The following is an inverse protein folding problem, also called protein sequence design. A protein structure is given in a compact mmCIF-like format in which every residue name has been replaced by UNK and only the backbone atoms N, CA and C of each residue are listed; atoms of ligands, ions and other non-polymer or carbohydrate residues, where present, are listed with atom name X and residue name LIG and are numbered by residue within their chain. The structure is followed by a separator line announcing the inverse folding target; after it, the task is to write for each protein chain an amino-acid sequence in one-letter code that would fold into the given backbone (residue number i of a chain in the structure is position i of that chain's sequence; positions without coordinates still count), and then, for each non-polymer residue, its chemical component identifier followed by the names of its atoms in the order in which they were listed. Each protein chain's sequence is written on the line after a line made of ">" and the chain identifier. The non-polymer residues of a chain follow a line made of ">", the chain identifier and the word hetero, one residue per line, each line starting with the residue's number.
data_IF_526926917184
#
_entry.id   IF_526926917184
#
_cell.length_a   1.000
_cell.length_b   1.000
_cell.length_c   1.000
_cell.angle_alpha   90.00
_cell.angle_beta   90.00
_cell.angle_gamma   90.00
#
_symmetry.space_group_name_H-M   'P 1'
#
loop_
_entity.id
_entity.type
_entity.pdbx_description
1 polymer ?
#
# COMPACT_ATOMS: atom_id res chain seq x y z
N UNK A 1 38.56 -7.71 17.16
CA UNK A 1 37.81 -8.29 15.91
C UNK A 1 36.02 -8.44 15.49
N UNK A 2 35.48 -8.43 16.19
CA UNK A 2 34.11 -8.24 16.43
C UNK A 2 33.36 -7.06 15.96
N UNK A 3 34.15 -6.22 15.82
CA UNK A 3 33.43 -4.74 15.70
C UNK A 3 33.47 -4.35 14.22
N UNK A 4 34.86 -4.71 13.58
CA UNK A 4 34.75 -3.87 12.13
C UNK A 4 33.52 -5.10 11.31
N UNK A 5 32.98 -6.24 11.16
CA UNK A 5 32.47 -6.44 10.95
C UNK A 5 30.62 -6.48 11.03
N UNK A 6 30.87 -5.47 12.27
CA UNK A 6 29.67 -4.91 12.50
C UNK A 6 29.38 -3.62 11.86
N UNK A 7 30.52 -2.57 11.60
CA UNK A 7 30.46 -1.68 10.56
C UNK A 7 29.73 -2.15 9.10
N UNK A 8 30.80 -2.94 8.35
CA UNK A 8 30.62 -3.40 7.24
C UNK A 8 29.37 -3.76 6.90
N UNK A 9 28.79 -4.73 8.28
CA UNK A 9 27.18 -5.51 7.70
C UNK A 9 26.21 -4.15 7.61
N UNK A 10 26.34 -3.17 8.74
CA UNK A 10 25.42 -2.43 8.50
C UNK A 10 25.59 -1.47 7.27
N UNK A 11 26.80 -0.60 7.26
CA UNK A 11 26.69 0.08 5.36
C UNK A 11 26.03 -0.75 4.59
N UNK A 12 26.04 -1.95 4.56
CA UNK A 12 25.58 -3.02 3.42
C UNK A 12 23.97 -3.01 3.29
N UNK A 13 23.58 -2.40 4.57
CA UNK A 13 22.27 -2.53 4.55
C UNK A 13 21.78 -1.69 4.10
N UNK A 14 22.14 -0.23 4.54
CA UNK A 14 21.83 1.56 4.08
C UNK A 14 22.00 0.96 2.62
N UNK A 15 22.95 0.66 1.80
CA UNK A 15 23.08 0.46 0.64
C UNK A 15 22.03 0.10 0.02
N UNK A 16 21.21 -1.00 0.64
CA UNK A 16 19.87 -1.75 -0.18
C UNK A 16 18.88 -0.88 0.01
N UNK A 17 19.12 0.02 0.77
CA UNK A 17 17.46 0.43 1.05
C UNK A 17 16.37 0.90 -0.15
N UNK A 18 17.24 1.44 -1.31
CA UNK A 18 16.55 2.08 -2.17
C UNK A 18 15.56 0.98 -2.89
N UNK A 19 16.38 -0.67 -2.50
CA UNK A 19 15.48 -1.71 -3.90
C UNK A 19 14.83 -2.27 -2.79
N UNK A 20 15.17 -2.36 -1.56
CA UNK A 20 14.17 -2.80 -0.41
C UNK A 20 12.84 -1.70 -0.41
N UNK A 21 12.81 -0.77 -0.80
CA UNK A 21 12.30 0.63 -0.59
C UNK A 21 11.01 0.07 -1.68
N UNK A 22 11.80 -0.67 -3.36
CA UNK A 22 10.91 -0.86 -4.07
C UNK A 22 10.32 -2.07 -3.87
N UNK A 23 10.81 -2.89 -3.08
CA UNK A 23 10.22 -4.14 -2.96
C UNK A 23 8.84 -3.77 -2.16
N UNK A 24 8.92 -3.46 -0.90
CA UNK A 24 8.08 -2.63 -0.33
C UNK A 24 7.14 -2.29 -0.61
N UNK A 25 7.38 -1.32 -2.04
CA UNK A 25 6.17 -0.66 -2.91
C UNK A 25 5.52 -1.81 -3.73
N UNK A 26 6.14 -2.75 -4.39
CA UNK A 26 5.83 -3.97 -5.08
C UNK A 26 4.81 -4.61 -4.40
N UNK A 27 5.12 -5.35 -2.94
CA UNK A 27 4.45 -6.10 -2.14
C UNK A 27 3.09 -5.16 -1.65
N UNK A 28 2.92 -4.03 -1.52
CA UNK A 28 2.19 -3.39 -0.71
C UNK A 28 0.94 -3.41 -2.01
N UNK A 29 1.53 -2.45 -2.81
CA UNK A 29 0.70 -2.07 -4.33
C UNK A 29 0.33 -3.47 -4.43
N UNK A 30 0.59 -4.28 -5.08
CA UNK A 30 0.15 -5.69 -5.40
C UNK A 30 -0.85 -6.18 -4.15
N UNK A 31 -0.61 -6.39 -2.89
CA UNK A 31 -2.00 -6.97 -2.16
C UNK A 31 -3.09 -5.70 -2.19
N UNK A 32 -3.05 -4.50 -2.22
CA UNK A 32 -3.75 -3.55 -2.64
C UNK A 32 -4.66 -3.12 -3.82
N UNK A 33 -3.71 -3.62 -4.87
CA UNK A 33 -4.94 -4.19 -6.05
C UNK A 33 -5.51 -5.48 -5.78
N UNK A 34 -5.03 -6.58 -5.44
CA UNK A 34 -5.86 -8.22 -5.07
C UNK A 34 -7.26 -7.30 -4.16
N UNK A 35 -6.91 -6.37 -3.23
CA UNK A 35 -7.95 -6.04 -2.78
C UNK A 35 -9.40 -5.48 -3.72
N UNK A 36 -8.71 -4.49 -4.76
CA UNK A 36 -9.77 -3.88 -5.80
C UNK A 36 -10.23 -4.71 -6.47
N UNK A 37 -9.42 -6.00 -7.11
CA UNK A 37 -10.12 -6.73 -7.84
C UNK A 37 -10.99 -7.50 -7.24
N UNK A 38 -10.70 -8.02 -5.63
CA UNK A 38 -11.87 -8.71 -5.26
C UNK A 38 -13.09 -8.08 -4.61
N UNK A 39 -13.41 -6.47 -4.86
CA UNK A 39 -14.62 -5.54 -4.68
C UNK A 39 -15.27 -5.68 -6.08
N UNK A 40 -14.27 -5.40 -6.99
CA UNK A 40 -14.76 -4.91 -8.42
C UNK A 40 -15.16 -5.86 -9.26
N UNK A 41 -14.10 -6.78 -9.36
CA UNK A 41 -14.28 -8.07 -9.85
C UNK A 41 -14.50 -9.56 -9.59
N UNK A 42 -14.97 -9.80 -8.37
CA UNK A 42 -14.69 -10.88 -7.42
C UNK A 42 -13.53 -11.72 -7.76
N UNK A 43 -12.31 -11.05 -7.73
CA UNK A 43 -11.48 -12.32 -7.91
C UNK A 43 -10.11 -11.39 -7.15
N UNK A 44 -9.75 -12.39 -6.12
CA UNK A 44 -10.04 -13.83 -5.67
C UNK A 44 -11.61 -13.46 -4.94
N UNK A 45 -12.27 -14.53 -5.37
CA UNK A 45 -13.29 -14.75 -4.60
C UNK A 45 -13.82 -14.71 -2.44
N UNK A 46 -13.94 -13.82 -2.38
CA UNK A 46 -14.09 -13.60 -0.80
C UNK A 46 -15.50 -14.22 -0.24
N UNK A 47 -16.18 -15.49 -0.18
CA UNK A 47 -17.05 -15.93 0.29
C UNK A 47 -17.67 -15.13 1.24
N UNK A 48 -16.86 -14.25 2.21
CA UNK A 48 -17.40 -13.73 3.56
C UNK A 48 -17.92 -11.95 2.89
N UNK A 49 -17.43 -11.57 1.84
CA UNK A 49 -17.86 -10.25 1.10
C UNK A 49 -19.31 -10.47 0.48
N UNK A 50 -19.87 -9.60 0.42
CA UNK A 50 -21.07 -9.36 -0.45
C UNK A 50 -20.85 -8.98 -1.44
N UNK A 51 -21.77 -9.24 -2.24
CA UNK A 51 -21.82 -8.41 -3.63
C UNK A 51 -21.28 -6.70 -3.63
N UNK A 52 -20.92 -5.81 -4.08
CA UNK A 52 -20.86 -4.55 -3.77
C UNK A 52 -21.58 -4.36 -4.89
N UNK A 53 -22.83 -3.07 -5.13
CA UNK A 53 -23.22 -2.68 -6.22
C UNK A 53 -22.44 -2.18 -6.82
N UNK A 54 -22.42 -1.46 -7.99
CA UNK A 54 -22.11 -0.50 -9.16
C UNK A 54 -22.18 0.59 -8.38
N UNK A 55 -21.58 1.41 -8.44
CA UNK A 55 -21.22 3.18 -8.43
C UNK A 55 -22.08 2.92 -6.57
N UNK A 56 -21.43 2.34 -6.08
CA UNK A 56 -22.27 2.54 -4.46
C UNK A 56 -20.84 2.78 -3.81
N UNK A 57 -20.77 3.96 -2.48
CA UNK A 57 -19.31 4.11 -2.01
C UNK A 57 -17.93 2.69 -2.13
N UNK A 58 -18.99 1.70 -1.55
CA UNK A 58 -17.74 0.49 -1.46
C UNK A 58 -17.20 0.09 -3.07
N UNK A 59 -18.19 0.35 -3.91
CA UNK A 59 -17.50 0.23 -5.54
C UNK A 59 -16.60 1.05 -6.10
N UNK A 60 -16.53 2.23 -5.34
CA UNK A 60 -15.67 3.61 -5.75
C UNK A 60 -14.43 3.18 -4.86
N UNK A 61 -14.54 2.74 -3.37
CA UNK A 61 -13.34 2.39 -2.51
C UNK A 61 -12.76 1.12 -2.92
N UNK A 62 -13.23 0.09 -3.74
CA UNK A 62 -12.39 -1.02 -5.18
C UNK A 62 -11.76 -0.14 -5.73
N UNK A 63 -12.07 0.45 -6.74
CA UNK A 63 -11.65 1.53 -7.79
C UNK A 63 -10.69 2.10 -7.63
N UNK A 64 -10.37 3.11 -6.42
CA UNK A 64 -9.29 3.51 -5.64
C UNK A 64 -8.25 2.49 -5.54
N UNK A 65 -8.84 1.75 -5.14
CA UNK A 65 -7.47 0.51 -4.60
C UNK A 65 -7.07 -0.34 -5.53
N UNK A 66 -7.83 -0.64 -6.57
CA UNK A 66 -7.14 -1.38 -7.87
C UNK A 66 -6.63 -0.47 -8.79
N UNK A 67 -6.78 1.18 -8.84
CA UNK A 67 -6.12 1.71 -9.42
C UNK A 67 -4.83 1.97 -8.80
N UNK A 68 -5.13 2.72 -7.59
CA UNK A 68 -3.71 3.29 -6.92
C UNK A 68 -2.91 1.87 -6.41
N UNK A 69 -3.38 0.81 -6.18
CA UNK A 69 -2.59 -0.12 -6.13
C UNK A 69 -1.88 -0.70 -7.34
N UNK A 70 -2.09 -0.75 -8.33
CA UNK A 70 -1.93 -0.69 -9.73
C UNK A 70 -0.43 0.10 -9.49
N UNK A 71 -0.76 1.69 -9.81
CA UNK A 71 -0.01 2.86 -10.08
C UNK A 71 0.95 2.95 -9.13
N UNK A 72 1.02 2.51 -7.75
CA UNK A 72 1.79 2.40 -6.45
C UNK A 72 3.03 1.00 -6.70
N UNK A 73 2.07 -0.36 -7.39
CA UNK A 73 2.79 -1.30 -8.17
C UNK A 73 4.15 -1.08 -9.24
N UNK A 74 3.55 -0.56 -9.54
CA UNK A 74 4.71 -0.22 -11.27
C UNK A 74 5.63 0.77 -10.58
N UNK A 75 4.98 1.78 -9.80
CA UNK A 75 5.48 3.10 -9.17
C UNK A 75 5.37 4.10 -10.17
N UNK A 76 4.43 4.33 -10.80
CA UNK A 76 3.99 5.21 -11.69
C UNK A 76 3.04 6.03 -10.78
N UNK A 77 3.92 7.57 -10.77
CA UNK A 77 3.12 8.39 -9.98
C UNK A 77 2.66 8.48 -8.39
N UNK A 78 3.83 7.60 -7.68
CA UNK A 78 4.37 6.73 -6.81
C UNK A 78 3.51 7.95 -5.34
N UNK A 79 3.98 9.27 -5.40
CA UNK A 79 3.38 9.88 -4.50
C UNK A 79 2.11 9.90 -4.00
N UNK A 80 1.50 10.29 -5.24
CA UNK A 80 0.40 10.93 -5.14
C UNK A 80 -0.55 9.91 -5.00
N UNK A 81 -0.60 8.47 -5.93
CA UNK A 81 -1.04 7.57 -5.82
C UNK A 81 -1.28 7.16 -4.50
N UNK A 82 0.24 6.64 -3.67
CA UNK A 82 0.01 6.86 -2.45
C UNK A 82 -0.81 7.76 -1.44
N UNK A 83 -0.92 9.06 -1.58
CA UNK A 83 -1.51 9.99 -1.19
C UNK A 83 -2.87 9.60 -0.65
N UNK A 84 -3.69 9.11 -2.34
CA UNK A 84 -4.62 8.57 -1.95
C UNK A 84 -5.46 7.39 -1.35
N UNK A 85 -4.35 6.24 -1.78
CA UNK A 85 -4.53 5.42 -1.47
C UNK A 85 -4.20 5.35 0.46
N UNK A 86 -3.77 5.99 0.86
CA UNK A 86 -3.17 6.34 2.46
C UNK A 86 -4.54 7.04 2.95
N UNK A 87 -4.80 8.33 2.16
CA UNK A 87 -6.19 8.84 2.81
C UNK A 87 -7.27 7.70 2.81
N UNK A 88 -7.74 6.99 1.69
CA UNK A 88 -8.79 5.94 1.12
C UNK A 88 -8.64 4.74 2.81
N UNK A 89 -7.37 4.57 2.77
CA UNK A 89 -7.76 3.59 4.56
C UNK A 89 -8.07 3.94 5.67
N UNK A 90 -7.38 5.52 6.03
CA UNK A 90 -7.54 6.59 7.06
C UNK A 90 -9.07 6.15 7.06
N UNK A 91 -9.54 6.82 5.87
CA UNK A 91 -11.35 7.09 6.04
C UNK A 91 -12.01 5.54 5.99
N UNK A 92 -11.74 4.21 5.44
CA UNK A 92 -12.26 3.22 5.75
C UNK A 92 -12.09 2.56 7.19
N UNK A 93 -10.76 3.19 7.90
CA UNK A 93 -10.93 2.77 9.10
C UNK A 93 -11.64 3.55 9.93
N UNK A 94 -12.36 4.75 10.00
CA UNK A 94 -12.90 5.65 10.65
C UNK A 94 -14.18 5.56 10.21
N UNK A 95 -14.79 5.21 9.40
CA UNK A 95 -16.06 4.61 9.04
C UNK A 95 -16.49 3.48 9.05
N UNK A 96 -15.71 2.47 8.60
CA UNK A 96 -15.97 1.51 8.68
C UNK A 96 -15.74 0.16 9.97
N UNK A 97 -14.51 0.76 10.60
CA UNK A 97 -13.71 -0.21 11.87
C UNK A 97 -13.97 0.61 12.99
N UNK A 98 -13.82 1.52 12.79
CA UNK A 98 -14.02 2.41 14.27
C UNK A 98 -15.03 2.77 15.15
N UNK A 99 -16.15 2.45 15.11
CA UNK A 99 -17.34 1.79 15.65
C UNK A 99 -17.70 0.50 16.36
N UNK A 100 -16.88 -0.65 15.93
CA UNK A 100 -17.08 -1.69 16.41
C UNK A 100 -15.96 -2.14 17.58
N UNK A 101 -14.83 -1.26 18.02
CA UNK A 101 -13.80 -1.29 18.60
C UNK A 101 -12.77 -0.19 18.84
N UNK A 102 -12.21 0.42 20.20
CA UNK A 102 -11.31 1.49 20.55
C UNK A 102 -9.85 1.07 20.06
N UNK A 103 -9.59 -0.33 19.62
CA UNK A 103 -8.24 -0.25 19.40
C UNK A 103 -8.54 -1.03 18.11
N UNK A 104 -7.45 -0.91 17.15
CA UNK A 104 -7.59 -1.88 15.54
C UNK A 104 -7.73 -3.16 16.04
N UNK A 105 -7.13 -4.02 17.00
CA UNK A 105 -7.02 -5.31 16.78
C UNK A 105 -8.70 -6.08 17.55
N UNK A 106 -9.65 -5.23 18.30
CA UNK A 106 -10.81 -5.08 18.77
C UNK A 106 -11.70 -5.09 17.32
N UNK A 107 -11.58 -4.04 16.19
CA UNK A 107 -12.53 -3.45 15.56
C UNK A 107 -12.11 -4.09 14.11
N UNK A 108 -11.07 -5.13 13.80
CA UNK A 108 -10.36 -5.86 12.59
C UNK A 108 -10.12 -4.53 11.58
N UNK A 109 -9.78 -3.27 11.92
CA UNK A 109 -9.20 -2.17 11.60
C UNK A 109 -7.91 -2.17 11.58
N UNK A 110 -6.77 -3.33 11.84
CA UNK A 110 -5.97 -3.51 11.41
C UNK A 110 -4.68 -3.44 10.34
N UNK A 111 -5.30 -4.25 9.03
CA UNK A 111 -4.85 -3.62 7.74
C UNK A 111 -5.52 -2.63 7.59
N UNK A 112 -6.28 -1.62 7.49
CA UNK A 112 -6.39 -0.19 7.00
C UNK A 112 -5.55 0.65 7.80
N UNK A 113 -5.19 0.56 8.87
CA UNK A 113 -4.38 1.41 9.75
C UNK A 113 -2.68 0.67 8.78
N UNK A 114 -2.47 -0.34 8.71
CA UNK A 114 -1.41 -0.57 7.70
C UNK A 114 -1.15 -0.24 6.82
N UNK A 115 -1.90 -0.87 5.96
CA UNK A 115 -1.88 -0.06 4.72
C UNK A 115 -2.35 1.96 4.72
N UNK A 116 -2.37 2.23 5.39
CA UNK A 116 -2.65 3.93 5.46
C UNK A 116 -1.42 4.13 5.80
N UNK A 117 -0.67 3.74 7.00
CA UNK A 117 0.68 4.28 6.90
C UNK A 117 1.77 3.95 6.07
N UNK A 118 1.51 2.50 5.51
CA UNK A 118 2.47 2.57 4.35
C UNK A 118 2.89 2.97 3.11
N UNK A 119 1.23 3.42 2.76
CA UNK A 119 1.36 4.67 1.99
C UNK A 119 1.65 5.39 2.08
N UNK A 120 1.58 6.36 3.63
CA UNK A 120 1.62 7.68 3.95
C UNK A 120 3.35 7.80 3.78
N UNK A 121 4.12 6.39 4.41
CA UNK A 121 5.38 6.41 4.26
C UNK A 121 6.16 6.40 2.91
N UNK A 122 5.68 5.78 1.49
CA UNK A 122 5.83 6.46 0.03
C UNK A 122 5.68 7.28 -0.34
N UNK A 123 4.82 8.29 0.29
CA UNK A 123 4.08 9.71 -0.10
C UNK A 123 5.97 10.62 0.21
N UNK A 124 6.45 10.30 0.96
CA UNK A 124 7.74 10.60 1.58
C UNK A 124 9.19 10.13 0.97
N UNK A 125 9.08 9.08 0.49
CA UNK A 125 10.65 7.72 0.27
C UNK A 125 10.20 8.05 -1.24
N UNK A 126 8.87 7.95 -1.85
CA UNK A 126 8.36 7.58 -3.15
C UNK A 126 8.91 6.32 -3.76
N UNK A 127 9.17 6.09 -4.78
CA UNK A 127 8.78 4.65 -5.73
C UNK A 127 10.15 4.08 -5.53
N UNK A 128 11.54 4.84 -5.24
CA UNK A 128 12.33 3.68 -4.89
C UNK A 128 13.13 3.61 -6.27
N UNK A 129 14.22 2.88 -6.46
CA UNK A 129 14.94 3.17 -7.67
C UNK A 129 14.67 1.79 -8.45
N UNK A 130 13.68 1.07 -8.02
CA UNK A 130 12.42 0.30 -9.94
C UNK A 130 11.78 0.72 -9.57
N UNK A 131 11.65 1.72 -9.56
CA UNK A 131 10.26 2.93 -10.04
C UNK A 131 9.84 3.55 -11.42
N UNK A 132 8.48 2.88 -12.20
CA UNK A 132 8.87 4.10 -13.87
C UNK A 132 8.88 5.39 -13.52
N UNK A 133 8.37 6.20 -12.37
CA UNK A 133 9.17 7.73 -11.70
C UNK A 133 10.49 7.19 -11.73
N UNK A 134 11.74 6.38 -11.36
CA UNK A 134 12.88 6.83 -11.48
C UNK A 134 13.66 6.33 -13.16
N UNK A 135 12.69 5.62 -13.57
CA UNK A 135 13.17 5.17 -14.99
C UNK A 135 12.96 6.79 -15.99
N UNK A 136 11.96 7.34 -15.72
CA UNK A 136 11.54 8.51 -16.53
C UNK A 136 12.57 9.55 -16.33
N UNK A 137 13.14 9.84 -15.01
CA UNK A 137 14.21 10.99 -14.78
C UNK A 137 15.45 10.30 -15.44
N UNK A 138 15.86 9.28 -15.55
CA UNK A 138 16.93 9.03 -16.10
C UNK A 138 17.05 8.92 -17.32
N UNK A 139 15.74 9.33 -18.31
CA UNK A 139 16.02 9.46 -19.69
C UNK A 139 16.22 11.02 -19.85
#
# INVERSE_FOLDING_TARGET
>A
MASSSTSSSVAKLDGATPVVLSLFRIVFGFLFTVHGTAILFRWPDLASMPPVESWSLGWWAGAIEFLTGVAILFGAGTRIAAFLASGTMAFAYFTQHQSAGLLPIENNGELAVLFCWAFFLLVFTGGGSLSIDAALKKS
#
